data_IF_394271836374
#
_entry.id   IF_394271836374
#
_cell.length_a   1.000
_cell.length_b   1.000
_cell.length_c   1.000
_cell.angle_alpha   90.00
_cell.angle_beta   90.00
_cell.angle_gamma   90.00
#
_symmetry.space_group_name_H-M   'P 1'
#
loop_
_entity.id
_entity.type
_entity.pdbx_description
1 polymer ?
#
# COMPACT_ATOMS: atom_id res chain seq x y z
N UNK A 1 10.61 -15.20 -5.40
CA UNK A 1 9.48 -15.00 -4.28
C UNK A 1 8.48 -14.73 -4.79
N UNK A 2 8.19 -13.32 -5.78
CA UNK A 2 7.22 -12.80 -6.17
C UNK A 2 5.68 -14.06 -6.25
N UNK A 3 5.67 -14.51 -7.25
CA UNK A 3 5.07 -15.95 -7.59
C UNK A 3 5.02 -16.59 -6.84
N UNK A 4 5.70 -17.15 -6.33
CA UNK A 4 5.21 -17.91 -4.99
C UNK A 4 4.55 -17.33 -4.10
N UNK A 5 4.21 -16.48 -3.69
CA UNK A 5 3.44 -15.51 -2.77
C UNK A 5 1.69 -15.11 -3.51
N UNK A 6 2.26 -14.96 -4.87
CA UNK A 6 0.81 -14.96 -5.85
C UNK A 6 -0.07 -16.33 -5.62
N UNK A 7 0.73 -17.53 -6.01
CA UNK A 7 -0.14 -18.88 -5.54
C UNK A 7 -0.74 -19.07 -4.48
N UNK A 8 0.10 -18.75 -3.00
CA UNK A 8 0.19 -19.26 -1.70
C UNK A 8 -1.19 -18.40 -1.56
N UNK A 9 -1.39 -17.03 -2.01
CA UNK A 9 -2.39 -16.28 -1.39
C UNK A 9 -3.97 -16.83 -2.50
N UNK A 10 -3.40 -17.13 -3.73
CA UNK A 10 -4.53 -17.63 -4.32
C UNK A 10 -5.50 -18.83 -3.88
N UNK A 11 -4.40 -19.35 -3.40
CA UNK A 11 -4.79 -21.17 -2.92
C UNK A 11 -5.22 -20.49 -1.41
N UNK A 12 -4.61 -19.74 -0.73
CA UNK A 12 -5.70 -19.53 0.60
C UNK A 12 -7.05 -18.99 0.28
N UNK A 13 -7.15 -18.30 -0.57
CA UNK A 13 -8.60 -17.63 -1.00
C UNK A 13 -9.67 -18.68 -1.27
N UNK A 14 -8.85 -19.32 -2.20
CA UNK A 14 -10.11 -20.19 -3.09
C UNK A 14 -10.18 -21.47 -1.53
N UNK A 15 -9.16 -21.94 -0.83
CA UNK A 15 -9.87 -22.64 0.09
C UNK A 15 -10.56 -22.35 1.43
N UNK A 16 -10.20 -21.15 1.95
CA UNK A 16 -10.96 -20.21 2.90
C UNK A 16 -11.86 -19.74 2.67
N UNK A 17 -12.06 -19.35 1.49
CA UNK A 17 -13.38 -18.36 1.17
C UNK A 17 -13.86 -18.94 0.16
N UNK A 18 -13.91 -20.19 -0.42
CA UNK A 18 -14.14 -20.54 -1.39
C UNK A 18 -14.28 -19.94 -2.91
N UNK A 19 -13.76 -18.92 -2.87
CA UNK A 19 -13.68 -17.93 -3.85
C UNK A 19 -12.39 -18.52 -4.61
N UNK A 20 -12.68 -19.13 -5.73
CA UNK A 20 -11.79 -19.34 -7.09
C UNK A 20 -11.32 -18.36 -8.30
N UNK A 21 -12.64 -18.02 -8.57
CA UNK A 21 -12.47 -17.03 -10.37
C UNK A 21 -12.41 -15.88 -9.24
N UNK A 22 -12.55 -15.16 -8.57
CA UNK A 22 -12.73 -13.69 -8.64
C UNK A 22 -11.06 -13.09 -8.26
N UNK A 23 -10.52 -13.89 -7.45
CA UNK A 23 -9.57 -13.99 -7.35
C UNK A 23 -8.10 -13.36 -8.83
N UNK A 24 -8.44 -14.20 -9.54
CA UNK A 24 -7.80 -14.08 -10.70
C UNK A 24 -8.28 -12.82 -11.69
N UNK A 25 -9.14 -12.59 -11.84
CA UNK A 25 -10.05 -11.05 -12.06
C UNK A 25 -9.40 -10.05 -11.27
N UNK A 26 -9.12 -10.21 -10.06
CA UNK A 26 -8.73 -8.64 -9.04
C UNK A 26 -7.12 -8.88 -9.64
N UNK A 27 -6.35 -10.22 -9.63
CA UNK A 27 -4.94 -10.38 -9.85
C UNK A 27 -4.71 -9.42 -11.22
N UNK A 28 -5.50 -9.72 -12.24
CA UNK A 28 -5.62 -9.05 -13.54
C UNK A 28 -5.83 -8.07 -13.64
N UNK A 29 -7.02 -6.89 -13.17
CA UNK A 29 -6.60 -5.28 -12.54
C UNK A 29 -5.53 -5.13 -11.70
N UNK A 30 -5.04 -5.23 -10.73
CA UNK A 30 -4.05 -4.86 -10.36
C UNK A 30 -2.80 -4.81 -11.11
N UNK A 31 -2.74 -5.95 -12.22
CA UNK A 31 -1.08 -6.19 -13.06
C UNK A 31 -1.70 -5.31 -14.10
N UNK A 32 -2.51 -4.59 -14.72
CA UNK A 32 -3.02 -3.59 -15.35
C UNK A 32 -3.08 -2.29 -14.82
N UNK A 33 -3.24 -1.80 -13.58
CA UNK A 33 -2.82 -1.14 -12.88
C UNK A 33 -1.42 -0.59 -12.33
N UNK A 34 -0.33 -1.84 -12.57
CA UNK A 34 0.99 -1.93 -11.98
C UNK A 34 1.69 -1.58 -13.25
N UNK A 35 0.93 -1.96 -15.04
CA UNK A 35 1.83 -1.51 -15.82
C UNK A 35 1.17 -0.01 -16.12
N UNK A 36 0.11 0.28 -16.15
CA UNK A 36 -0.26 1.96 -16.15
C UNK A 36 0.18 2.67 -15.20
N UNK A 37 0.31 2.61 -14.22
CA UNK A 37 1.65 3.27 -13.23
C UNK A 37 2.80 3.44 -13.32
N UNK A 38 3.60 2.16 -13.50
CA UNK A 38 5.28 2.18 -14.34
C UNK A 38 4.86 2.63 -15.38
N UNK A 39 4.13 2.77 -16.46
CA UNK A 39 4.32 3.56 -17.38
C UNK A 39 4.12 5.23 -17.33
N UNK A 40 3.66 5.73 -16.52
CA UNK A 40 3.22 6.74 -16.12
C UNK A 40 4.44 7.31 -14.83
N UNK A 41 5.45 6.47 -13.97
CA UNK A 41 6.37 6.97 -13.45
C UNK A 41 7.39 6.84 -14.23
N UNK A 42 7.79 6.51 -15.14
CA UNK A 42 8.88 6.50 -16.31
C UNK A 42 8.61 7.96 -16.93
N UNK A 43 6.88 8.17 -17.40
CA UNK A 43 7.20 9.50 -17.89
C UNK A 43 6.77 10.44 -16.71
N UNK A 44 6.94 10.50 -15.28
CA UNK A 44 7.41 11.57 -14.48
C UNK A 44 8.90 12.06 -14.37
N UNK A 45 9.76 10.78 -14.64
CA UNK A 45 11.03 10.96 -14.68
C UNK A 45 11.72 12.53 -15.62
N UNK A 46 10.88 12.41 -16.61
CA UNK A 46 11.22 13.23 -17.61
C UNK A 46 10.24 14.34 -17.60
N UNK A 47 8.77 14.54 -16.83
CA UNK A 47 8.14 15.41 -17.04
C UNK A 47 8.56 16.12 -15.84
N UNK A 48 9.16 15.67 -14.29
CA UNK A 48 9.41 16.22 -13.38
C UNK A 48 10.57 15.69 -12.50
N UNK A 49 11.47 16.73 -13.40
CA UNK A 49 12.82 16.30 -12.51
C UNK A 49 13.55 16.45 -11.13
N UNK A 50 12.49 17.40 -10.81
CA UNK A 50 12.67 17.24 -9.18
C UNK A 50 12.72 16.23 -8.21
N UNK A 51 12.07 15.08 -8.84
CA UNK A 51 11.51 14.14 -7.89
C UNK A 51 12.54 13.00 -7.88
N UNK A 52 14.16 13.34 -8.03
CA UNK A 52 15.08 13.31 -8.19
C UNK A 52 16.00 13.87 -6.82
N UNK A 53 15.29 14.86 -6.03
CA UNK A 53 15.97 15.20 -4.94
C UNK A 53 15.61 14.46 -3.87
N UNK A 54 16.65 14.24 -2.82
CA UNK A 54 16.11 13.56 -1.25
C UNK A 54 15.58 14.24 -0.45
N UNK A 55 14.67 13.57 -0.09
CA UNK A 55 14.03 14.65 1.06
C UNK A 55 14.87 14.59 2.40
N UNK A 56 14.74 15.52 2.52
CA UNK A 56 15.51 16.36 3.55
C UNK A 56 14.91 16.77 5.10
N UNK A 57 15.58 16.08 6.07
CA UNK A 57 14.88 15.64 7.41
C UNK A 57 13.28 15.57 7.79
N UNK A 58 13.47 14.19 7.15
CA UNK A 58 11.59 13.57 7.06
C UNK A 58 11.63 13.85 8.84
N UNK A 59 10.19 13.70 9.36
CA UNK A 59 9.35 13.31 10.34
C UNK A 59 9.29 12.13 10.37
N UNK A 60 10.00 11.15 11.21
CA UNK A 60 9.46 9.32 10.56
C UNK A 60 8.69 8.95 12.15
N UNK A 61 7.49 8.63 11.78
CA UNK A 61 6.91 7.96 13.16
C UNK A 61 6.92 6.67 13.27
N UNK A 62 7.37 5.57 14.44
CA UNK A 62 7.42 4.34 14.04
C UNK A 62 6.67 3.94 15.71
N UNK A 63 6.04 3.03 16.30
CA UNK A 63 5.46 2.49 17.25
C UNK A 63 4.71 1.09 16.99
N UNK A 64 4.56 0.58 17.97
CA UNK A 64 3.52 -0.67 17.52
C UNK A 64 2.40 -0.39 17.66
N UNK A 65 1.48 -1.40 16.70
CA UNK A 65 0.19 -1.27 16.34
C UNK A 65 -0.49 -1.20 17.55
N UNK A 66 -1.73 0.20 17.80
CA UNK A 66 -2.30 0.64 18.54
C UNK A 66 -1.58 1.56 19.81
N UNK A 67 -0.57 1.91 19.55
CA UNK A 67 0.21 2.71 20.79
C UNK A 67 0.09 3.87 20.32
N UNK A 68 -1.09 4.64 19.87
CA UNK A 68 -1.33 6.09 19.13
C UNK A 68 -0.65 6.56 17.98
N UNK A 69 0.32 6.12 17.07
CA UNK A 69 0.82 6.84 16.43
C UNK A 69 0.05 7.00 15.12
N UNK A 70 -1.16 6.80 14.88
CA UNK A 70 -1.61 7.34 14.17
C UNK A 70 -2.71 8.52 14.29
N UNK A 71 -2.51 8.52 15.67
CA UNK A 71 -3.46 10.11 15.96
C UNK A 71 -1.86 10.70 15.91
N UNK A 72 -0.97 10.28 16.53
CA UNK A 72 0.50 11.59 16.41
C UNK A 72 0.33 12.12 14.75
N UNK A 73 0.41 11.06 13.98
CA UNK A 73 0.91 11.35 12.73
C UNK A 73 -0.19 12.28 11.71
N UNK A 74 -1.49 12.05 12.25
CA UNK A 74 -2.70 12.58 11.60
C UNK A 74 -2.38 14.27 12.26
N UNK A 75 -2.26 14.43 13.67
CA UNK A 75 -2.47 15.52 14.84
C UNK A 75 -1.32 16.25 14.01
N UNK A 76 0.23 15.82 13.83
CA UNK A 76 1.17 16.81 13.06
C UNK A 76 0.85 17.47 11.62
N UNK A 77 0.12 16.44 11.18
CA UNK A 77 -0.18 17.04 9.54
C UNK A 77 -1.52 18.24 9.76
N UNK A 78 -2.41 17.77 10.61
CA UNK A 78 -3.49 18.96 11.00
C UNK A 78 -2.79 20.57 11.34
N UNK A 79 -1.33 19.85 12.36
CA UNK A 79 -0.16 21.37 12.86
C UNK A 79 0.24 21.96 11.61
N UNK A 80 0.08 21.46 10.39
CA UNK A 80 1.11 22.03 9.28
C UNK A 80 2.88 21.51 9.40
N UNK A 81 3.22 20.65 10.38
CA UNK A 81 4.60 20.51 10.97
C UNK A 81 5.14 19.55 9.36
N UNK A 82 4.22 18.52 8.56
CA UNK A 82 4.45 18.54 7.71
C UNK A 82 3.37 17.57 6.49
N UNK A 83 3.94 16.90 5.81
CA UNK A 83 3.30 16.54 4.71
C UNK A 83 2.89 14.69 5.02
N UNK A 84 1.77 13.92 5.35
CA UNK A 84 1.68 12.56 4.66
C UNK A 84 1.43 12.26 3.50
N UNK A 85 1.59 10.62 3.28
CA UNK A 85 1.20 10.35 1.87
C UNK A 85 -0.51 9.47 2.20
N UNK A 86 -1.53 9.99 1.18
CA UNK A 86 -2.96 9.61 1.16
C UNK A 86 -2.56 8.26 0.44
N UNK A 87 -3.71 7.34 0.97
CA UNK A 87 -4.06 5.94 0.15
C UNK A 87 -3.88 5.97 -1.14
N UNK A 88 -4.31 7.06 -1.70
CA UNK A 88 -4.55 6.87 -3.52
C UNK A 88 -3.06 7.41 -3.52
N UNK A 89 -2.27 7.95 -3.11
CA UNK A 89 -1.22 8.06 -3.66
C UNK A 89 -0.20 7.13 -3.36
N UNK A 90 -0.36 6.39 -2.62
CA UNK A 90 0.64 4.68 -2.31
C UNK A 90 0.50 3.83 -3.27
N UNK A 91 -1.40 3.95 -3.64
CA UNK A 91 -2.01 3.55 -4.80
C UNK A 91 -1.13 3.51 -6.39
N UNK A 92 -1.26 5.00 -6.31
CA UNK A 92 -0.88 5.42 -7.49
C UNK A 92 0.39 6.48 -7.88
N UNK A 93 1.65 6.22 -7.18
CA UNK A 93 2.91 6.40 -6.38
C UNK A 93 3.54 7.46 -8.40
N UNK A 94 2.77 8.22 -8.98
CA UNK A 94 3.20 8.89 -10.04
C UNK A 94 2.47 10.27 -10.00
N UNK A 95 2.93 11.57 -10.36
CA UNK A 95 3.09 12.70 -10.13
C UNK A 95 1.95 13.00 -11.08
N UNK A 96 2.12 12.75 -12.48
CA UNK A 96 1.12 12.45 -13.47
C UNK A 96 0.14 11.85 -13.45
N UNK A 97 -0.04 10.76 -12.92
CA UNK A 97 -1.80 9.93 -12.45
C UNK A 97 -2.56 10.35 -11.47
N UNK A 98 -1.54 11.32 -10.89
CA UNK A 98 -2.27 12.01 -9.04
C UNK A 98 -2.77 13.11 -9.62
N UNK A 99 -2.37 13.82 -10.57
CA UNK A 99 -3.15 15.05 -11.57
C UNK A 99 -4.36 14.97 -12.30
N UNK A 100 -3.99 13.85 -13.24
CA UNK A 100 -4.97 13.46 -13.33
C UNK A 100 -6.65 12.51 -12.76
N UNK A 101 -5.95 12.48 -11.77
CA UNK A 101 -7.04 11.36 -11.03
C UNK A 101 -7.89 12.19 -9.56
N UNK A 102 -7.09 12.65 -9.16
CA UNK A 102 -7.07 14.15 -8.39
C UNK A 102 -9.02 15.05 -8.31
N UNK A 103 -9.22 15.30 -9.58
CA UNK A 103 -10.78 15.99 -9.94
C UNK A 103 -11.79 14.69 -9.40
N UNK A 104 -10.96 13.14 -10.53
CA UNK A 104 -12.28 11.83 -10.14
C UNK A 104 -12.60 11.25 -8.61
N UNK A 105 -11.28 11.85 -8.01
CA UNK A 105 -11.27 10.93 -6.90
C UNK A 105 -12.55 11.26 -5.61
N UNK A 106 -13.41 12.00 -5.54
CA UNK A 106 -14.71 11.99 -5.39
C UNK A 106 -15.53 10.67 -5.27
N UNK A 107 -15.26 10.82 -6.60
CA UNK A 107 -16.31 9.94 -7.64
C UNK A 107 -15.65 8.29 -7.20
N UNK A 108 -14.38 8.08 -7.07
CA UNK A 108 -13.65 6.92 -6.69
C UNK A 108 -13.83 6.35 -5.25
N UNK A 109 -14.05 7.40 -4.40
CA UNK A 109 -14.19 7.68 -3.00
C UNK A 109 -15.67 6.49 -2.69
N UNK A 110 -16.44 7.29 -3.43
CA UNK A 110 -18.36 6.44 -3.43
C UNK A 110 -17.49 5.00 -3.71
N UNK A 111 -17.11 4.60 -4.63
CA UNK A 111 -17.20 2.85 -5.24
C UNK A 111 -15.32 2.29 -4.52
N UNK A 112 -15.15 2.95 -3.92
CA UNK A 112 -13.55 2.36 -3.23
C UNK A 112 -14.18 1.41 -2.15
N UNK A 113 -13.45 0.47 -1.96
CA UNK A 113 -13.51 -0.60 -0.79
C UNK A 113 -13.01 -0.44 -0.08
N UNK A 114 -11.98 0.53 0.02
CA UNK A 114 -11.63 1.38 1.41
C UNK A 114 -12.64 1.77 2.07
N UNK A 115 -14.21 2.26 1.75
CA UNK A 115 -15.05 2.40 3.26
C UNK A 115 -15.54 1.25 3.55
N UNK A 116 -15.54 0.29 3.88
CA UNK A 116 -16.22 -0.50 4.02
C UNK A 116 -14.82 -1.17 5.04
N UNK A 117 -13.60 -0.61 5.42
CA UNK A 117 -13.07 -0.84 6.56
C UNK A 117 -13.44 -0.45 7.87
N UNK A 118 -13.42 -1.31 8.81
CA UNK A 118 -14.22 -1.25 10.17
C UNK A 118 -14.04 -0.27 10.75
N UNK A 119 -15.16 0.40 11.16
CA UNK A 119 -15.08 2.24 12.13
C UNK A 119 -14.64 1.69 13.45
N UNK A 120 -14.83 0.83 14.14
CA UNK A 120 -14.12 0.01 15.19
C UNK A 120 -12.63 0.24 15.10
N UNK A 121 -11.89 0.12 13.89
CA UNK A 121 -10.67 0.03 13.99
C UNK A 121 -9.77 1.09 13.89
N UNK A 122 -10.23 1.45 12.57
CA UNK A 122 -9.80 2.42 11.69
C UNK A 122 -10.98 3.16 10.85
N UNK A 123 -11.43 4.51 10.73
CA UNK A 123 -12.05 4.71 9.32
C UNK A 123 -11.09 5.00 8.09
N UNK A 124 -11.06 4.21 7.42
CA UNK A 124 -10.04 4.46 6.01
C UNK A 124 -10.73 4.77 4.81
N UNK A 125 -10.19 5.70 4.19
CA UNK A 125 -10.67 6.46 2.96
C UNK A 125 -9.30 6.07 1.54
N UNK A 126 -9.68 7.25 0.60
CA UNK A 126 -8.56 6.84 -0.46
C UNK A 126 -8.05 8.30 -0.03
N UNK A 127 -8.72 9.41 0.88
CA UNK A 127 -7.59 10.22 1.07
C UNK A 127 -7.38 10.38 2.79
N UNK A 128 -7.70 9.07 2.99
CA UNK A 128 -6.74 9.37 4.38
C UNK A 128 -4.85 9.11 4.46
N UNK A 129 -4.52 9.71 5.11
CA UNK A 129 -3.20 9.41 5.83
C UNK A 129 -3.22 8.21 6.41
N UNK A 130 -2.60 7.26 5.98
CA UNK A 130 -2.31 6.09 6.43
C UNK A 130 -0.59 5.96 6.33
N UNK A 131 -0.37 4.85 6.81
CA UNK A 131 0.79 3.89 7.26
C UNK A 131 1.58 3.84 5.59
N UNK A 132 2.85 3.42 5.28
CA UNK A 132 3.89 3.01 4.36
C UNK A 132 3.57 1.90 4.07
N UNK A 133 3.45 0.93 4.47
CA UNK A 133 2.63 -0.47 4.52
C UNK A 133 1.93 -0.94 2.93
N UNK A 134 1.22 0.15 3.27
CA UNK A 134 -0.01 0.08 1.83
C UNK A 134 1.38 0.08 0.94
N UNK A 135 1.84 0.87 0.40
CA UNK A 135 2.83 1.10 -0.55
C UNK A 135 3.59 -0.19 -0.93
N UNK A 136 4.08 -0.60 0.09
CA UNK A 136 4.79 -1.79 0.29
C UNK A 136 3.78 -3.40 -0.58
N UNK A 137 2.17 -3.28 -0.18
CA UNK A 137 1.84 -4.53 -0.68
C UNK A 137 1.92 -4.31 -1.87
N UNK A 138 1.07 -2.81 -2.44
CA UNK A 138 0.66 -2.82 -3.56
C UNK A 138 2.14 -2.86 -4.54
N UNK A 139 2.94 -2.50 -3.95
CA UNK A 139 4.72 -2.26 -5.35
C UNK A 139 5.11 -3.37 -5.16
N UNK A 140 5.21 -4.30 -4.00
CA UNK A 140 6.01 -5.65 -3.93
C UNK A 140 5.00 -6.93 -4.01
N UNK A 141 3.83 -6.70 -3.40
CA UNK A 141 2.94 -8.05 -2.64
C UNK A 141 3.80 -8.54 -1.93
N UNK A 142 4.08 -7.36 -0.49
CA UNK A 142 4.85 -8.00 0.43
C UNK A 142 4.67 -7.02 1.79
N UNK A 143 5.66 -7.64 3.02
CA UNK A 143 5.83 -6.68 3.77
C UNK A 143 3.98 -7.33 5.46
N UNK A 144 4.23 -6.33 5.97
CA UNK A 144 3.01 -6.76 6.99
C UNK A 144 2.03 -6.95 6.74
N UNK A 145 1.56 -6.15 5.91
CA UNK A 145 -0.72 -6.56 5.13
C UNK A 145 -0.41 -7.80 4.55
N UNK A 146 0.40 -7.76 3.16
CA UNK A 146 0.47 -9.30 2.89
C UNK A 146 0.53 -10.45 3.79
N UNK A 147 0.92 -10.33 4.94
CA UNK A 147 0.58 -11.50 6.20
C UNK A 147 -0.41 -11.24 6.86
N UNK A 148 -1.05 -9.94 7.44
CA UNK A 148 -1.95 -10.03 8.08
C UNK A 148 -3.24 -10.29 7.08
N UNK A 149 -3.29 -9.33 6.02
CA UNK A 149 -4.97 -10.19 5.16
C UNK A 149 -4.39 -11.18 4.59
N UNK A 150 -3.76 -12.04 4.27
CA UNK A 150 -3.58 -13.21 3.40
C UNK A 150 -2.98 -14.48 3.99
N UNK A 151 -1.87 -14.14 4.60
CA UNK A 151 -1.15 -15.10 4.71
C UNK A 151 -2.02 -15.46 6.23
N UNK A 152 -1.89 -14.90 7.30
CA UNK A 152 -2.73 -15.61 8.45
C UNK A 152 -3.96 -16.72 7.87
N UNK A 153 -4.52 -16.77 6.93
CA UNK A 153 -5.99 -17.38 6.69
C UNK A 153 -4.93 -18.93 6.38
N UNK A 154 -3.41 -19.12 6.13
CA UNK A 154 -3.14 -20.69 5.95
C UNK A 154 -3.14 -21.43 7.50
N UNK A 155 -2.63 -22.64 6.58
CA UNK A 155 -2.74 -23.80 7.93
C UNK A 155 -1.50 -24.02 8.23
N UNK A 156 -0.18 -23.74 7.22
CA UNK A 156 1.09 -23.27 7.51
C UNK A 156 1.20 -21.84 8.16
N UNK A 157 2.18 -21.56 9.21
CA UNK A 157 2.88 -20.49 10.22
C UNK A 157 3.73 -20.04 9.10
N UNK A 158 3.45 -19.02 8.16
CA UNK A 158 3.97 -18.07 7.28
C UNK A 158 5.30 -17.17 7.56
N UNK A 159 5.03 -16.71 9.02
CA UNK A 159 4.87 -15.24 9.30
C UNK A 159 6.89 -14.77 9.09
N UNK A 160 7.53 -16.30 9.17
CA UNK A 160 9.15 -16.18 8.18
C UNK A 160 9.19 -16.05 7.01
N UNK A 161 8.00 -15.40 5.91
CA UNK A 161 8.50 -14.87 4.46
C UNK A 161 8.26 -13.44 4.96
N UNK A 162 7.57 -12.77 6.39
CA UNK A 162 8.02 -11.62 5.91
C UNK A 162 8.52 -11.07 7.56
N UNK A 163 9.29 -12.13 8.39
CA UNK A 163 10.16 -11.83 9.49
C UNK A 163 11.34 -11.04 9.10
N UNK A 164 11.85 -9.74 9.53
CA UNK A 164 12.76 -9.10 9.00
C UNK A 164 13.99 -9.93 9.57
N UNK A 165 13.97 -10.18 10.87
CA UNK A 165 15.15 -11.58 11.40
C UNK A 165 15.70 -12.55 10.43
N UNK A 166 14.56 -13.26 9.60
CA UNK A 166 14.90 -14.35 8.69
C UNK A 166 15.15 -13.18 7.29
N UNK A 167 14.19 -12.36 6.90
CA UNK A 167 14.36 -11.82 5.32
C UNK A 167 14.76 -10.40 5.88
N UNK A 168 16.00 -9.76 5.42
CA UNK A 168 15.99 -8.11 5.59
C UNK A 168 15.52 -7.77 4.40
N UNK A 169 14.76 -6.46 4.32
CA UNK A 169 13.97 -5.99 2.68
C UNK A 169 13.99 -4.57 3.18
N UNK A 170 15.21 -3.86 4.48
CA UNK A 170 14.91 -2.85 4.43
C UNK A 170 15.59 -1.65 3.47
N UNK A 171 16.78 -2.38 2.88
CA UNK A 171 17.26 -1.39 1.76
C UNK A 171 15.77 -1.10 0.47
N UNK A 172 15.75 -2.45 0.23
CA UNK A 172 14.41 -2.21 -0.67
C UNK A 172 13.59 -1.34 -0.34
N UNK A 173 13.19 -1.53 0.84
CA UNK A 173 11.74 -0.99 1.22
C UNK A 173 12.38 0.61 1.24
N UNK A 174 13.23 0.72 1.86
CA UNK A 174 13.79 2.40 1.99
C UNK A 174 14.07 3.14 0.87
N UNK A 175 14.59 2.11 -0.58
CA UNK A 175 14.68 2.97 -1.78
C UNK A 175 13.48 2.74 -2.32
N UNK A 176 12.38 2.56 -2.45
CA UNK A 176 11.08 2.63 -2.41
C UNK A 176 10.42 4.03 -1.94
N UNK A 177 10.61 4.61 -0.70
CA UNK A 177 10.56 5.85 -0.17
C UNK A 177 10.88 6.88 -0.45
#
# INVERSE_FOLDING_TARGET
MLFKRIIRVYLIIGKTFSSWLLPIFTGLLILLLRLFVGMSRILDYFIFPFIRRPLKSPIIIVGNPRSGTTFLHRYLIKLGFGTGSQLWQMVYPSITLQKIIRPILPIMEIISPARYHSTAAHKTSLTSFETDDVSLLFRYFDGFFLYGFFLTFDKEDLFHWVDPKVRDTSKRDFNWF
#
